data_IF_167941989813
#
_entry.id   IF_167941989813
#
_cell.length_a   1.000
_cell.length_b   1.000
_cell.length_c   1.000
_cell.angle_alpha   90.00
_cell.angle_beta   90.00
_cell.angle_gamma   90.00
#
_symmetry.space_group_name_H-M   'P 1'
#
loop_
_entity.id
_entity.type
_entity.pdbx_description
1 polymer ?
#
# COMPACT_ATOMS: atom_id res chain seq x y z
N UNK A 1 -11.10 -2.59 -7.14
CA UNK A 1 -10.15 -1.62 -6.21
C UNK A 1 -9.03 -1.97 -5.90
N UNK A 2 -8.90 -3.16 -5.14
CA UNK A 2 -7.58 -3.97 -4.82
C UNK A 2 -6.46 -3.65 -5.97
N UNK A 3 -6.75 -4.83 -6.63
CA UNK A 3 -5.66 -4.62 -7.66
C UNK A 3 -5.27 -3.09 -8.18
N UNK A 4 -5.67 -2.20 -8.07
CA UNK A 4 -5.45 -0.84 -8.36
C UNK A 4 -4.69 -0.01 -7.49
N UNK A 5 -5.14 -0.29 -5.90
CA UNK A 5 -4.91 0.74 -5.42
C UNK A 5 -3.40 1.47 -5.06
N UNK A 6 -2.53 0.54 -5.75
CA UNK A 6 -1.04 1.45 -5.73
C UNK A 6 -0.87 1.99 -6.76
N UNK A 7 -2.02 2.14 -7.86
CA UNK A 7 -1.30 2.77 -9.39
C UNK A 7 -1.50 4.19 -8.90
N UNK A 8 -0.57 4.85 -9.70
CA UNK A 8 -0.41 6.29 -9.20
C UNK A 8 -1.82 6.84 -9.47
N UNK A 9 -2.10 7.85 -8.57
CA UNK A 9 -3.32 8.79 -8.70
C UNK A 9 -4.65 8.08 -8.80
N UNK A 10 -4.66 6.60 -8.46
CA UNK A 10 -5.86 5.64 -7.93
C UNK A 10 -6.45 6.35 -7.02
N UNK A 11 -7.74 7.08 -7.63
CA UNK A 11 -8.64 7.18 -5.76
C UNK A 11 -10.37 6.05 -5.98
N UNK A 12 -10.33 5.45 -5.55
CA UNK A 12 -11.05 3.96 -4.72
C UNK A 12 -12.65 5.13 -5.23
N UNK A 13 -13.64 3.99 -4.79
CA UNK A 13 -14.99 5.03 -5.35
C UNK A 13 -15.51 5.82 -4.38
N UNK A 14 -15.02 5.29 -2.66
CA UNK A 14 -14.98 6.35 -1.83
C UNK A 14 -14.50 7.72 -1.74
N UNK A 15 -13.54 7.87 -2.52
CA UNK A 15 -12.80 8.89 -2.81
C UNK A 15 -12.87 9.58 -3.69
N UNK A 16 -13.74 8.92 -4.59
CA UNK A 16 -14.31 9.90 -5.99
C UNK A 16 -15.64 10.86 -5.57
N UNK A 17 -16.12 10.23 -4.79
CA UNK A 17 -17.56 10.99 -3.85
C UNK A 17 -16.86 12.39 -3.51
N UNK A 18 -16.03 12.71 -3.02
CA UNK A 18 -15.48 13.79 -2.41
C UNK A 18 -14.31 14.44 -3.01
N UNK A 19 -13.85 14.23 -4.15
CA UNK A 19 -12.97 14.80 -4.78
C UNK A 19 -11.80 15.20 -4.19
N UNK A 20 -11.44 14.87 -2.88
CA UNK A 20 -10.60 15.33 -2.20
C UNK A 20 -9.11 14.82 -2.23
N UNK A 21 -9.15 13.70 -2.91
CA UNK A 21 -7.77 12.90 -2.74
C UNK A 21 -6.80 12.74 -4.01
N UNK A 22 -5.87 13.00 -4.11
CA UNK A 22 -5.02 12.41 -4.80
C UNK A 22 -4.61 11.20 -5.10
N UNK A 23 -4.98 10.44 -4.86
CA UNK A 23 -4.77 9.24 -4.80
C UNK A 23 -2.93 8.32 -4.66
N UNK A 24 -2.23 9.45 -4.31
CA UNK A 24 -0.71 9.34 -4.19
C UNK A 24 -0.29 8.34 -3.14
N UNK A 25 -1.15 8.47 -1.68
CA UNK A 25 -0.71 7.98 -0.67
C UNK A 25 -0.12 6.42 -0.31
N UNK A 26 -0.93 5.56 -1.24
CA UNK A 26 -0.42 3.79 -1.16
C UNK A 26 0.17 3.69 -2.06
N UNK A 27 0.04 4.75 -3.51
CA UNK A 27 1.36 4.52 -4.29
C UNK A 27 2.77 4.56 -3.73
N UNK A 28 3.21 5.86 -3.40
CA UNK A 28 4.52 6.49 -2.52
C UNK A 28 4.47 5.46 -1.43
N UNK A 29 3.53 4.56 -0.58
CA UNK A 29 3.91 3.63 0.41
C UNK A 29 4.44 2.60 -0.17
N UNK A 30 4.12 2.30 -1.41
CA UNK A 30 4.56 0.69 -2.34
C UNK A 30 6.13 0.80 -2.38
N UNK A 31 5.92 2.40 -3.60
CA UNK A 31 7.25 2.84 -3.73
C UNK A 31 8.47 2.57 -2.82
N UNK A 32 8.46 3.64 -1.38
CA UNK A 32 8.96 3.93 -0.23
C UNK A 32 9.54 2.07 0.19
N UNK A 33 8.36 1.54 0.35
CA UNK A 33 8.66 0.10 0.99
C UNK A 33 9.70 -0.73 0.10
N UNK A 34 9.17 -1.04 -1.16
CA UNK A 34 10.13 -1.44 -2.12
C UNK A 34 11.37 -0.80 -2.61
N UNK A 35 11.72 0.29 -2.53
CA UNK A 35 13.00 0.88 -2.63
C UNK A 35 13.84 0.70 -0.88
N UNK A 36 13.21 0.18 0.30
CA UNK A 36 13.93 -0.04 1.38
C UNK A 36 13.61 -1.59 1.39
N UNK A 37 13.58 -2.37 0.15
CA UNK A 37 13.26 -3.77 0.21
C UNK A 37 12.38 -4.74 0.83
N UNK A 38 11.21 -3.77 1.37
CA UNK A 38 10.04 -4.19 2.21
C UNK A 38 9.14 -5.08 1.04
N UNK A 39 8.03 -5.29 1.90
CA UNK A 39 7.22 -6.05 1.24
C UNK A 39 5.77 -5.36 1.65
N UNK A 40 5.08 -4.66 0.54
CA UNK A 40 3.60 -4.31 1.24
C UNK A 40 2.64 -4.92 0.54
N UNK A 41 1.51 -5.38 1.29
CA UNK A 41 0.31 -5.90 0.63
C UNK A 41 -0.99 -5.23 1.14
N UNK A 42 -2.01 -6.11 0.74
CA UNK A 42 -3.21 -5.58 1.04
C UNK A 42 -4.51 -6.18 0.51
N UNK A 43 -5.31 -6.99 1.40
CA UNK A 43 -6.78 -7.42 1.42
C UNK A 43 -8.05 -7.03 1.74
N UNK A 44 -8.66 -6.99 1.06
CA UNK A 44 -10.03 -5.90 1.62
C UNK A 44 -11.18 -7.33 1.55
N UNK A 45 -12.46 -7.48 2.16
CA UNK A 45 -13.49 -8.02 2.44
C UNK A 45 -14.47 -7.18 2.81
N UNK A 46 -15.63 -6.88 1.91
CA UNK A 46 -16.41 -5.85 1.97
C UNK A 46 -17.43 -6.09 3.00
N UNK A 47 -18.02 -5.18 3.64
CA UNK A 47 -18.39 -5.60 5.05
C UNK A 47 -17.75 -5.74 6.23
N UNK A 48 -16.39 -6.29 6.30
CA UNK A 48 -15.45 -6.77 6.94
C UNK A 48 -14.63 -5.65 7.44
N UNK A 49 -14.21 -4.83 6.27
CA UNK A 49 -12.89 -4.50 6.06
C UNK A 49 -11.39 -4.36 5.37
N UNK A 50 -10.78 -3.63 5.61
CA UNK A 50 -9.03 -3.48 4.81
C UNK A 50 -7.88 -3.68 5.39
N UNK A 51 -7.32 -4.55 5.24
CA UNK A 51 -6.30 -5.06 6.23
C UNK A 51 -4.83 -4.82 5.13
N UNK A 52 -3.57 -3.58 5.60
CA UNK A 52 -2.30 -3.53 4.95
C UNK A 52 -1.18 -4.23 5.97
N UNK A 53 -0.69 -4.61 5.05
CA UNK A 53 0.39 -5.26 6.32
C UNK A 53 2.33 -5.06 5.01
N UNK A 54 2.73 -4.65 6.24
CA UNK A 54 4.54 -4.44 5.72
C UNK A 54 5.31 -5.63 6.29
N UNK A 55 5.59 -6.06 5.46
CA UNK A 55 6.81 -7.28 5.58
C UNK A 55 8.38 -6.27 5.44
N UNK A 56 8.86 -6.37 6.96
CA UNK A 56 10.48 -5.67 6.78
C UNK A 56 11.53 -6.56 5.90
N UNK A 57 12.29 -5.93 5.58
CA UNK A 57 13.33 -6.79 5.12
C UNK A 57 14.26 -7.42 6.49
N UNK A 58 14.71 -8.39 6.30
CA UNK A 58 15.10 -9.48 7.03
C UNK A 58 17.36 -9.09 6.99
N UNK A 59 17.64 -8.52 7.79
CA UNK A 59 18.99 -8.41 7.68
C UNK A 59 19.80 -9.57 8.64
N UNK A 60 20.78 -10.26 7.67
CA UNK A 60 21.91 -11.31 8.14
C UNK A 60 22.41 -10.16 8.96
N UNK A 61 22.41 -9.90 10.22
CA UNK A 61 23.94 -9.29 10.90
C UNK A 61 25.14 -10.62 10.83
N UNK A 62 25.88 -10.52 9.85
CA UNK A 62 27.24 -10.98 10.17
C UNK A 62 27.84 -10.81 11.49
N UNK A 63 27.91 -11.34 12.81
CA UNK A 63 28.62 -11.30 14.05
C UNK A 63 30.21 -12.23 13.93
N UNK A 64 31.53 -11.28 13.56
CA UNK A 64 32.55 -11.89 13.84
C UNK A 64 33.26 -12.09 15.36
#
# INVERSE_FOLDING_TARGET
DVLRVFERGFSGYNGRLTQQSSGLGLYLSKKISEELGHRIRIESEVGKGTTVRIKFAEVKLVIE
#
